data_IF_146267191895
#
_entry.id   IF_146267191895
#
_cell.length_a   1.000
_cell.length_b   1.000
_cell.length_c   1.000
_cell.angle_alpha   90.00
_cell.angle_beta   90.00
_cell.angle_gamma   90.00
#
_symmetry.space_group_name_H-M   'P 1'
#
loop_
_entity.id
_entity.type
_entity.pdbx_description
1 polymer ?
#
# COMPACT_ATOMS: atom_id res chain seq x y z
N UNK A 1 0.08 -23.23 4.64
CA UNK A 1 1.15 -21.97 4.16
C UNK A 1 -0.01 -21.13 5.40
N UNK A 2 0.45 -20.49 6.14
CA UNK A 2 -0.24 -19.67 6.96
C UNK A 2 -0.55 -18.13 5.86
N UNK A 3 -1.53 -17.44 6.56
CA UNK A 3 -1.88 -16.17 6.42
C UNK A 3 -1.82 -14.96 7.07
N UNK A 4 -1.75 -13.74 6.56
CA UNK A 4 -1.97 -13.08 7.57
C UNK A 4 -2.99 -11.72 6.94
N UNK A 5 -3.76 -11.23 7.52
CA UNK A 5 -4.53 -10.06 7.23
C UNK A 5 -4.09 -8.76 6.89
N UNK A 6 -3.95 -8.49 5.83
CA UNK A 6 -3.70 -6.50 5.78
C UNK A 6 -4.73 -5.88 5.75
N UNK A 7 -4.68 -4.95 6.74
CA UNK A 7 -5.69 -4.12 7.36
C UNK A 7 -5.56 -2.79 6.60
N UNK A 8 -6.99 -2.45 6.03
CA UNK A 8 -6.93 -0.75 4.85
C UNK A 8 -6.97 0.32 5.70
N UNK A 9 -6.60 0.67 5.63
CA UNK A 9 -6.62 2.21 6.64
C UNK A 9 -6.28 3.39 5.38
N UNK A 10 -7.31 4.37 5.64
CA UNK A 10 -7.83 5.92 5.26
C UNK A 10 -7.51 6.70 6.09
N UNK A 11 -6.67 7.58 5.63
CA UNK A 11 -6.80 9.21 5.90
C UNK A 11 -7.70 10.31 5.53
N UNK A 12 -8.95 10.52 5.63
CA UNK A 12 -9.89 12.12 5.25
C UNK A 12 -9.23 12.93 4.93
N UNK A 13 -7.58 13.33 5.76
CA UNK A 13 -7.27 14.52 6.17
C UNK A 13 -6.17 14.69 4.45
N UNK A 14 -5.63 13.54 4.56
CA UNK A 14 -4.50 13.95 2.99
C UNK A 14 -5.28 13.20 1.85
N UNK A 15 -6.10 11.85 1.90
CA UNK A 15 -6.52 10.99 1.04
C UNK A 15 -5.64 9.83 1.02
N UNK A 16 -4.77 9.33 1.64
CA UNK A 16 -3.98 8.48 1.88
C UNK A 16 -5.08 7.06 2.00
N UNK A 17 -4.23 5.73 1.82
CA UNK A 17 -4.65 4.64 2.41
C UNK A 17 -2.93 4.04 2.50
N UNK A 18 -3.58 3.63 3.94
CA UNK A 18 -2.26 2.95 4.63
C UNK A 18 -2.81 1.12 4.62
N UNK A 19 -1.86 0.59 4.21
CA UNK A 19 -1.86 -1.02 4.42
C UNK A 19 -0.75 -1.80 5.67
N UNK A 20 -1.42 -2.86 6.46
CA UNK A 20 -0.32 -3.30 7.48
C UNK A 20 -0.93 -5.00 7.82
N UNK A 21 -0.12 -5.66 8.03
CA UNK A 21 -0.51 -6.70 9.09
C UNK A 21 -0.90 -7.02 10.06
N UNK A 22 -0.12 -5.64 11.16
CA UNK A 22 0.27 -5.44 12.41
C UNK A 22 -0.72 -4.68 13.18
N UNK A 23 -1.96 -5.57 13.55
CA UNK A 23 -3.33 -4.94 14.21
C UNK A 23 -2.71 -3.48 15.69
N UNK A 24 -1.29 -3.60 15.62
CA UNK A 24 -1.12 -2.88 16.72
C UNK A 24 -0.47 -1.35 16.28
N UNK A 25 -0.45 -1.67 14.69
CA UNK A 25 -0.32 -0.48 13.40
C UNK A 25 -1.36 -0.13 13.45
N UNK A 26 -2.29 -0.80 12.92
CA UNK A 26 -4.02 -0.55 12.91
C UNK A 26 -4.42 0.38 13.90
N UNK A 27 -4.61 -0.32 14.97
CA UNK A 27 -4.93 0.34 15.89
C UNK A 27 -4.10 1.58 16.44
N UNK A 28 -3.13 2.13 16.66
CA UNK A 28 -2.04 3.42 16.85
C UNK A 28 -2.79 4.40 15.36
N UNK A 29 -2.98 3.79 14.70
CA UNK A 29 -3.11 5.11 13.13
C UNK A 29 -5.12 5.39 13.63
N UNK A 30 -5.73 4.16 14.12
CA UNK A 30 -7.06 4.37 14.17
C UNK A 30 -6.99 5.93 15.89
N UNK A 31 -5.84 5.45 16.21
CA UNK A 31 -6.10 6.25 17.83
C UNK A 31 -5.71 7.42 17.26
N UNK A 32 -5.14 7.42 16.10
CA UNK A 32 -4.34 9.22 15.52
C UNK A 32 -5.27 9.92 14.39
N UNK A 33 -6.67 9.35 14.23
CA UNK A 33 -7.98 9.31 13.65
C UNK A 33 -8.25 9.14 11.62
N UNK A 34 -7.52 7.48 12.04
CA UNK A 34 -7.17 6.86 10.55
C UNK A 34 -8.74 6.26 10.30
N UNK A 35 -9.31 6.26 9.29
CA UNK A 35 -10.97 5.17 9.27
C UNK A 35 -10.12 3.62 8.69
N UNK A 36 -10.88 2.64 9.68
CA UNK A 36 -10.56 1.43 9.25
C UNK A 36 -11.71 1.27 8.45
N UNK A 37 -10.92 0.53 7.51
CA UNK A 37 -11.75 0.24 6.17
C UNK A 37 -11.80 -1.27 5.95
N UNK A 38 -11.23 -2.42 7.27
CA UNK A 38 -11.66 -3.64 7.22
C UNK A 38 -10.45 -4.00 6.63
N UNK A 39 -10.36 -5.07 5.78
CA UNK A 39 -8.95 -5.92 5.70
C UNK A 39 -9.48 -6.02 3.95
N UNK A 40 -8.36 -5.39 3.50
CA UNK A 40 -7.56 -4.91 1.90
C UNK A 40 -6.99 -6.18 1.17
N UNK A 41 -6.65 -7.32 1.73
CA UNK A 41 -6.64 -8.44 1.29
C UNK A 41 -6.16 -9.41 1.92
N UNK A 42 -5.73 -10.91 1.85
CA UNK A 42 -5.18 -12.04 2.75
C UNK A 42 -3.72 -12.09 1.66
N UNK A 43 -2.89 -11.45 2.80
CA UNK A 43 -1.15 -11.90 2.72
C UNK A 43 -0.35 -13.28 2.72
N UNK A 44 0.49 -13.68 1.81
CA UNK A 44 0.83 -15.18 2.44
C UNK A 44 1.80 -14.74 3.39
N UNK A 45 2.58 -15.91 4.39
CA UNK A 45 3.24 -15.40 5.32
C UNK A 45 4.79 -15.57 4.99
N UNK A 46 5.11 -16.41 3.07
CA UNK A 46 5.76 -16.61 2.71
C UNK A 46 5.76 -16.18 0.95
N UNK A 47 7.00 -16.01 0.79
CA UNK A 47 6.95 -16.03 -0.81
C UNK A 47 8.04 -14.57 -1.74
N UNK A 48 7.21 -13.53 -2.18
CA UNK A 48 8.27 -12.78 -2.74
C UNK A 48 8.04 -11.42 -1.81
N UNK A 49 8.82 -11.21 -0.98
CA UNK A 49 9.20 -10.11 -0.25
C UNK A 49 8.28 -8.89 -0.73
N UNK A 50 7.62 -8.26 0.00
CA UNK A 50 6.90 -6.78 -0.39
C UNK A 50 7.68 -5.66 0.78
N UNK A 51 8.27 -4.31 -0.05
CA UNK A 51 8.66 -3.54 0.74
C UNK A 51 7.83 -2.24 0.84
N UNK A 52 7.94 -1.57 2.00
CA UNK A 52 7.26 -0.30 1.93
C UNK A 52 8.18 0.68 1.97
N UNK A 53 7.78 1.75 1.44
CA UNK A 53 8.78 3.12 1.26
C UNK A 53 7.77 4.48 1.60
N UNK A 54 8.44 5.48 2.21
CA UNK A 54 7.40 6.55 2.55
C UNK A 54 8.29 7.67 1.61
N UNK A 55 7.21 8.44 1.08
CA UNK A 55 7.68 9.82 0.57
C UNK A 55 7.47 10.49 1.81
N UNK A 56 8.70 11.56 2.53
CA UNK A 56 8.55 12.61 3.07
C UNK A 56 8.65 14.37 2.69
N UNK A 57 8.18 14.27 1.08
CA UNK A 57 8.07 15.54 0.61
C UNK A 57 6.93 15.26 -0.20
N UNK A 58 5.98 14.54 -0.54
CA UNK A 58 4.48 14.46 -0.23
C UNK A 58 3.89 14.99 0.56
N UNK A 59 3.29 16.05 0.32
CA UNK A 59 2.18 16.98 1.52
C UNK A 59 1.40 15.86 2.18
N UNK A 60 1.60 15.47 3.11
CA UNK A 60 1.18 14.89 4.55
C UNK A 60 1.63 13.12 4.18
N UNK A 61 2.13 13.01 3.62
CA UNK A 61 3.08 11.47 3.51
C UNK A 61 2.52 11.00 1.91
N UNK A 62 3.93 9.46 1.39
CA UNK A 62 2.96 8.92 0.60
C UNK A 62 3.64 8.03 0.72
N UNK A 63 3.03 6.42 0.68
CA UNK A 63 3.28 5.04 1.28
C UNK A 63 3.41 4.32 -0.02
N UNK A 64 4.37 4.03 -0.32
CA UNK A 64 4.51 2.99 -1.86
C UNK A 64 5.08 1.54 -1.78
N UNK A 65 4.06 0.31 -2.19
CA UNK A 65 4.52 -0.88 -1.50
C UNK A 65 4.95 -1.99 -2.82
N UNK A 66 6.18 -2.41 -3.29
CA UNK A 66 6.75 -3.10 -4.42
C UNK A 66 7.86 -4.30 -3.86
N UNK A 67 7.66 -5.19 -4.51
CA UNK A 67 8.21 -6.22 -4.18
C UNK A 67 9.67 -6.29 -5.16
N UNK A 68 10.01 -5.46 -5.57
CA UNK A 68 11.80 -4.97 -6.35
C UNK A 68 12.39 -4.22 -5.38
N UNK A 69 13.45 -4.86 -4.74
CA UNK A 69 14.06 -4.54 -3.65
C UNK A 69 14.90 -3.58 -4.66
N UNK A 70 15.70 -3.61 -5.83
CA UNK A 70 15.86 -2.49 -6.07
C UNK A 70 15.05 -1.19 -6.69
N UNK A 71 13.89 -1.15 -6.93
CA UNK A 71 12.91 -0.09 -6.90
C UNK A 71 12.77 0.59 -6.05
N UNK A 72 12.95 0.06 -4.56
CA UNK A 72 12.85 0.69 -3.37
C UNK A 72 13.96 1.57 -2.97
N UNK A 73 15.14 0.71 -3.54
CA UNK A 73 16.47 1.09 -3.50
C UNK A 73 16.71 2.45 -4.00
N UNK A 74 16.15 2.43 -5.29
CA UNK A 74 16.13 3.65 -6.26
C UNK A 74 15.06 5.12 -5.90
N UNK A 75 13.95 4.69 -5.13
CA UNK A 75 13.12 5.61 -4.47
C UNK A 75 13.92 5.73 -3.27
N UNK A 76 14.57 5.11 -2.62
CA UNK A 76 15.17 5.88 -0.96
C UNK A 76 16.76 6.58 -1.52
N UNK A 77 16.87 6.66 -2.92
CA UNK A 77 18.15 7.11 -3.41
C UNK A 77 17.75 8.38 -4.05
N UNK A 78 16.25 8.42 -4.35
CA UNK A 78 15.27 9.77 -5.44
C UNK A 78 15.02 10.47 -3.51
N UNK A 79 15.42 9.91 -2.06
CA UNK A 79 14.81 11.16 -0.94
C UNK A 79 13.76 10.35 -0.49
N UNK A 80 13.13 9.31 -0.86
CA UNK A 80 12.08 8.41 0.25
C UNK A 80 12.74 7.77 1.42
N UNK A 81 12.26 7.53 1.98
CA UNK A 81 12.91 6.49 3.34
C UNK A 81 12.11 5.52 3.36
N UNK A 82 13.24 4.53 4.08
CA UNK A 82 13.09 3.28 4.15
C UNK A 82 12.05 2.85 5.65
N UNK A 83 10.60 2.37 5.32
CA UNK A 83 9.85 1.82 6.43
C UNK A 83 10.36 0.74 6.77
N UNK A 84 9.41 0.21 8.25
CA UNK A 84 10.39 -1.09 8.66
C UNK A 84 11.67 -1.44 8.70
N UNK A 85 12.07 -0.53 9.04
CA UNK A 85 13.87 -0.72 8.82
C UNK A 85 14.57 -1.44 7.54
N UNK A 86 13.63 -1.46 6.47
CA UNK A 86 14.30 -1.73 4.84
C UNK A 86 13.80 -3.25 4.96
N UNK A 87 12.89 -3.73 6.19
CA UNK A 87 12.75 -5.14 5.82
C UNK A 87 11.21 -5.37 5.35
N UNK A 88 11.00 -6.47 4.99
CA UNK A 88 9.65 -6.81 4.26
C UNK A 88 8.66 -6.43 5.04
N UNK A 89 7.37 -5.86 5.12
CA UNK A 89 6.03 -5.80 5.39
C UNK A 89 5.32 -6.75 5.59
N UNK A 90 5.27 -7.80 4.45
CA UNK A 90 4.61 -8.68 4.22
C UNK A 90 4.75 -9.65 3.31
N UNK A 91 4.48 -10.88 2.37
CA UNK A 91 4.79 -11.22 1.31
C UNK A 91 3.54 -11.49 0.48
N UNK A 92 3.90 -11.67 -1.04
CA UNK A 92 3.25 -11.49 -2.17
C UNK A 92 3.72 -13.33 -2.43
N UNK A 93 2.30 -13.61 -2.60
CA UNK A 93 2.08 -14.77 -3.16
C UNK A 93 0.46 -15.00 -3.46
N UNK A 94 -0.09 -16.53 -4.05
CA UNK A 94 -1.04 -16.79 -4.10
C UNK A 94 -1.71 -16.64 -5.94
N UNK A 95 -2.70 -16.38 -6.23
CA UNK A 95 -3.50 -16.01 -7.31
C UNK A 95 -4.46 -15.06 -7.23
N UNK A 96 -4.60 -14.21 -6.31
CA UNK A 96 -5.20 -13.27 -6.21
C UNK A 96 -4.33 -11.96 -6.40
N UNK A 97 -5.09 -11.39 -7.63
CA UNK A 97 -4.29 -9.89 -7.80
C UNK A 97 -4.33 -8.93 -7.07
N UNK A 98 -3.41 -8.34 -7.06
CA UNK A 98 -3.64 -6.94 -5.55
C UNK A 98 -3.12 -5.53 -6.85
N UNK A 99 -4.06 -5.14 -7.32
CA UNK A 99 -3.48 -3.99 -8.46
C UNK A 99 -3.26 -2.52 -7.58
N UNK A 100 -2.19 -1.81 -7.95
CA UNK A 100 -1.78 -0.54 -7.94
C UNK A 100 -2.70 0.58 -8.53
N UNK A 101 -3.39 1.74 -8.51
CA UNK A 101 -3.69 2.92 -8.52
C UNK A 101 -3.11 3.75 -7.98
N UNK A 102 -2.79 5.31 -8.88
CA UNK A 102 -1.81 6.03 -8.59
C UNK A 102 -2.94 7.17 -9.37
N UNK A 103 -3.54 8.31 -7.91
CA UNK A 103 -4.64 9.64 -8.39
C UNK A 103 -3.24 10.74 -8.68
N UNK A 104 -3.07 11.14 -10.16
CA UNK A 104 -2.26 12.24 -11.08
C UNK A 104 -3.07 13.75 -10.66
N UNK A 105 -4.36 13.68 -9.75
CA UNK A 105 -4.85 14.87 -9.65
C UNK A 105 -5.16 15.04 -8.27
N UNK A 106 -4.51 14.42 -7.05
CA UNK A 106 -4.14 14.50 -5.58
C UNK A 106 -2.88 15.23 -5.70
N UNK A 107 -3.26 16.65 -4.96
CA UNK A 107 -2.46 18.06 -4.71
C UNK A 107 -1.58 17.59 -3.59
N UNK A 108 -2.61 16.68 -2.76
CA UNK A 108 -2.15 16.58 -1.40
C UNK A 108 -1.27 15.23 -1.63
N UNK A 109 -0.98 14.43 -0.37
CA UNK A 109 -0.70 13.34 0.03
C UNK A 109 -1.57 11.89 -0.27
N UNK A 110 -1.10 10.74 -0.80
CA UNK A 110 -1.96 9.74 -0.67
C UNK A 110 -2.66 9.34 -1.88
N UNK A 111 -1.28 9.38 -3.10
CA UNK A 111 -1.41 9.21 -3.88
C UNK A 111 -2.10 7.27 -4.61
N UNK A 112 -1.27 6.97 -3.96
CA UNK A 112 -1.65 5.73 -4.00
C UNK A 112 -2.88 4.70 -3.39
N UNK A 113 -3.51 3.96 -4.53
CA UNK A 113 -4.32 2.77 -4.03
C UNK A 113 -4.17 0.99 -4.19
N UNK A 114 -4.27 0.31 -3.11
CA UNK A 114 -4.30 -1.12 -3.56
C UNK A 114 -5.54 -1.97 -3.63
N UNK A 115 -5.70 -2.58 -4.02
CA UNK A 115 -6.85 -3.33 -4.51
C UNK A 115 -7.41 -4.87 -4.67
N UNK A 116 -7.42 -5.96 -3.92
CA UNK A 116 -8.19 -7.58 -4.90
C UNK A 116 -9.18 -7.11 -5.36
N UNK A 117 -9.86 -5.73 -5.70
CA UNK A 117 -11.00 -5.55 -6.33
C UNK A 117 -11.06 -5.13 -8.05
N UNK A 118 -10.84 -6.14 -8.49
CA UNK A 118 -11.30 -5.72 -9.95
C UNK A 118 -12.13 -4.34 -10.39
N UNK A 119 -13.15 -4.16 -9.63
CA UNK A 119 -14.40 -3.04 -9.53
C UNK A 119 -13.69 -1.82 -9.27
N UNK A 120 -13.21 -1.95 -7.75
CA UNK A 120 -12.66 -0.95 -7.14
C UNK A 120 -11.83 -0.22 -8.17
N UNK A 121 -10.53 -0.65 -8.90
CA UNK A 121 -9.64 -0.50 -9.76
C UNK A 121 -10.41 -0.19 -11.12
N UNK A 122 -11.72 -0.55 -11.69
CA UNK A 122 -12.25 -0.24 -12.68
C UNK A 122 -12.63 1.11 -12.33
N UNK A 123 -13.18 1.33 -11.17
CA UNK A 123 -13.78 2.45 -10.31
C UNK A 123 -13.08 3.91 -10.78
N UNK A 124 -11.56 3.27 -9.70
CA UNK A 124 -10.81 4.58 -9.57
C UNK A 124 -10.32 4.85 -11.34
N UNK A 125 -9.90 4.14 -11.89
CA UNK A 125 -9.70 4.11 -14.01
C UNK A 125 -11.02 5.26 -14.46
N UNK A 126 -11.38 5.26 -13.70
CA UNK A 126 -12.94 5.88 -14.54
C UNK A 126 -12.86 7.01 -14.13
N UNK A 127 -12.47 6.93 -12.46
CA UNK A 127 -12.60 8.40 -11.94
C UNK A 127 -11.30 9.17 -12.55
N UNK A 128 -10.32 8.87 -13.23
CA UNK A 128 -9.42 9.14 -13.86
C UNK A 128 -7.58 9.17 -13.11
N UNK A 129 -7.72 8.00 -12.47
CA UNK A 129 -6.80 7.79 -12.13
C UNK A 129 -5.98 6.67 -12.83
N UNK A 130 -4.65 6.58 -12.48
CA UNK A 130 -3.25 6.10 -13.89
C UNK A 130 -3.36 4.35 -12.97
N UNK A 131 -3.02 3.56 -14.34
CA UNK A 131 -2.93 2.19 -13.58
C UNK A 131 -0.98 2.19 -13.96
N UNK A 132 -0.68 1.33 -12.93
CA UNK A 132 0.93 0.83 -13.20
C UNK A 132 0.58 -0.98 -13.54
N UNK A 133 0.02 -1.63 -12.89
CA UNK A 133 0.51 -2.93 -13.53
C UNK A 133 -0.49 -4.08 -12.28
N UNK A 134 -0.50 -5.03 -12.00
CA UNK A 134 -0.48 -5.81 -10.93
C UNK A 134 0.72 -5.76 -10.27
N UNK A 135 0.91 -5.41 -9.04
CA UNK A 135 1.84 -4.94 -7.88
C UNK A 135 2.43 -5.93 -7.64
N UNK A 136 1.59 -7.14 -6.47
CA UNK A 136 1.82 -8.10 -6.10
C UNK A 136 0.38 -8.97 -6.31
N UNK A 137 0.52 -10.07 -5.79
CA UNK A 137 -0.27 -11.36 -5.70
C UNK A 137 -0.74 -11.35 -3.76
N UNK A 138 -1.91 -11.66 -3.82
CA UNK A 138 -2.46 -12.41 -2.50
C UNK A 138 -2.99 -13.85 -2.55
N UNK A 139 -3.89 -13.85 -1.46
CA UNK A 139 -4.44 -15.67 -1.24
C UNK A 139 -6.05 -15.38 -1.39
#
# INVERSE_FOLDING_TARGET
MKYQTMYRLYNKNTGEHFYTGSAFERDSLIKGGWNNEETGWTATTSGTAVYRVYNPNAKGGDHYYMASRYEADSLVKGGWKWDNGGKSVFYSGGKIPVYVAYNPNETASGSHNYTSSSFEQQSLLKAGWKFGKIQFYGK
#
